data_IF_875645428263
#
_entry.id   IF_875645428263
#
_cell.length_a   1.000
_cell.length_b   1.000
_cell.length_c   1.000
_cell.angle_alpha   90.00
_cell.angle_beta   90.00
_cell.angle_gamma   90.00
#
_symmetry.space_group_name_H-M   'P 1'
#
loop_
_entity.id
_entity.type
_entity.pdbx_description
1 polymer ?
#
# COMPACT_ATOMS: atom_id res chain seq x y z
N UNK A 1 2.17 2.58 -23.19
CA UNK A 1 2.79 1.81 -22.00
C UNK A 1 2.34 2.17 -20.67
N UNK A 2 1.22 1.47 -19.58
CA UNK A 2 0.13 1.81 -18.86
C UNK A 2 0.10 0.11 -18.37
N UNK A 3 1.37 -0.56 -17.25
CA UNK A 3 0.78 -1.83 -16.84
C UNK A 3 0.83 -2.32 -16.31
N UNK A 4 0.84 -1.27 -15.14
CA UNK A 4 1.68 -0.81 -13.65
C UNK A 4 0.62 -1.29 -12.70
N UNK A 5 -0.83 -1.30 -12.86
CA UNK A 5 -1.93 -0.99 -11.78
C UNK A 5 -2.90 -2.06 -11.63
N UNK A 6 -2.64 -2.91 -12.44
CA UNK A 6 -3.43 -4.15 -12.56
C UNK A 6 -3.48 -5.41 -11.66
N UNK A 7 -2.42 -5.21 -10.22
CA UNK A 7 -3.03 -6.62 -9.42
C UNK A 7 -2.94 -6.98 -8.43
N UNK A 8 -4.24 -5.65 -8.30
CA UNK A 8 -5.21 -5.62 -7.46
C UNK A 8 -6.64 -5.53 -8.00
N UNK A 9 -8.04 -6.26 -7.71
CA UNK A 9 -9.27 -6.02 -8.02
C UNK A 9 -9.88 -4.82 -7.29
N UNK A 10 -10.91 -4.25 -7.93
CA UNK A 10 -11.56 -3.53 -7.35
C UNK A 10 -11.65 -3.17 -5.58
N UNK A 11 -11.89 -4.35 -5.17
CA UNK A 11 -12.36 -4.50 -3.67
C UNK A 11 -11.04 -4.00 -3.07
N UNK A 12 -10.10 -4.91 -3.39
CA UNK A 12 -8.54 -4.69 -2.85
C UNK A 12 -7.83 -3.22 -2.99
N UNK A 13 -8.29 -2.85 -4.32
CA UNK A 13 -8.26 -1.28 -4.36
C UNK A 13 -8.99 -0.22 -3.14
N UNK A 14 -10.04 -0.84 -2.85
CA UNK A 14 -10.91 0.16 -1.91
C UNK A 14 -10.15 -0.41 -0.59
N UNK A 15 -10.21 -1.42 -0.18
CA UNK A 15 -9.10 -1.28 0.67
C UNK A 15 -8.14 -0.91 0.85
N UNK A 16 -7.30 -1.07 0.21
CA UNK A 16 -5.80 0.07 0.19
C UNK A 16 -6.12 1.47 0.16
N UNK A 17 -6.94 1.89 -0.51
CA UNK A 17 -7.63 3.33 -0.22
C UNK A 17 -7.65 3.80 1.28
N UNK A 18 -8.88 3.32 1.33
CA UNK A 18 -9.42 3.65 3.13
C UNK A 18 -8.06 3.28 4.25
N UNK A 19 -7.23 2.41 4.02
CA UNK A 19 -6.01 2.43 4.47
C UNK A 19 -5.13 3.56 4.46
N UNK A 20 -4.91 3.98 3.40
CA UNK A 20 -4.00 5.27 2.94
C UNK A 20 -5.02 6.85 3.17
N UNK A 21 -5.91 6.70 2.79
CA UNK A 21 -6.95 7.79 3.14
C UNK A 21 -6.99 8.19 4.89
N UNK A 22 -7.17 6.63 5.14
CA UNK A 22 -7.76 6.72 7.03
C UNK A 22 -6.50 6.65 7.76
N UNK A 23 -5.41 6.08 7.78
CA UNK A 23 -4.29 5.42 8.32
C UNK A 23 -3.02 6.31 7.92
N UNK A 24 -2.54 6.31 6.72
CA UNK A 24 -1.46 6.63 6.06
C UNK A 24 -1.12 7.70 5.79
N UNK A 25 -2.32 8.70 5.90
CA UNK A 25 -1.92 10.31 5.40
C UNK A 25 -1.88 10.99 7.12
N UNK A 26 -2.53 10.38 7.89
CA UNK A 26 -1.92 10.89 9.27
C UNK A 26 -1.07 10.37 9.60
N UNK A 27 -0.37 9.30 9.18
CA UNK A 27 0.50 8.73 9.89
C UNK A 27 2.22 9.86 9.04
N UNK A 28 2.02 10.08 7.86
CA UNK A 28 2.78 10.48 7.13
C UNK A 28 2.92 12.44 7.67
N UNK A 29 1.56 12.63 7.71
CA UNK A 29 1.90 14.11 8.59
C UNK A 29 2.02 14.38 9.62
N UNK A 30 2.49 13.20 10.84
CA UNK A 30 3.10 13.37 12.07
C UNK A 30 4.36 12.72 11.84
N UNK A 31 4.53 11.93 10.83
CA UNK A 31 6.09 11.37 10.94
C UNK A 31 6.89 11.93 9.98
N UNK A 32 6.54 12.54 8.90
CA UNK A 32 7.33 12.88 7.83
C UNK A 32 6.80 14.46 7.63
N UNK A 33 6.39 15.33 8.21
CA UNK A 33 5.70 16.12 7.82
C UNK A 33 6.06 17.40 6.44
N UNK A 34 7.58 17.02 6.33
CA UNK A 34 8.40 17.57 4.79
C UNK A 34 8.42 16.99 3.92
N UNK A 35 8.01 15.63 4.00
CA UNK A 35 7.98 15.14 3.02
C UNK A 35 9.01 14.25 2.13
N UNK A 36 10.36 14.08 3.32
CA UNK A 36 11.69 14.23 2.95
C UNK A 36 12.31 12.67 2.00
N UNK A 37 11.36 11.68 2.51
CA UNK A 37 11.40 10.80 0.99
C UNK A 37 10.85 9.49 1.73
N UNK A 38 10.13 9.00 1.02
CA UNK A 38 9.42 7.49 1.03
C UNK A 38 9.66 6.37 2.20
N UNK A 39 11.41 6.52 2.06
CA UNK A 39 12.36 6.09 3.09
C UNK A 39 11.82 5.80 4.73
N UNK A 40 11.25 7.26 4.85
CA UNK A 40 10.91 7.39 6.27
C UNK A 40 9.57 7.13 6.70
N UNK A 41 8.75 6.40 6.33
CA UNK A 41 7.60 5.89 6.14
C UNK A 41 7.62 4.33 5.26
N UNK A 42 8.75 3.96 5.18
CA UNK A 42 8.91 2.76 4.81
C UNK A 42 8.70 1.54 5.77
N UNK A 43 9.15 1.13 6.95
CA UNK A 43 8.83 0.87 8.46
C UNK A 43 7.06 0.51 8.16
N UNK A 44 6.67 1.70 8.36
CA UNK A 44 5.24 1.49 8.43
C UNK A 44 4.33 0.91 7.61
N UNK A 45 4.84 1.35 6.27
CA UNK A 45 4.22 0.98 5.25
C UNK A 45 4.44 -1.14 4.90
N UNK A 46 5.52 -1.65 5.70
CA UNK A 46 6.11 -2.69 5.40
C UNK A 46 5.24 -3.42 6.13
N UNK A 47 4.72 -3.05 7.65
CA UNK A 47 4.34 -3.56 9.02
C UNK A 47 2.45 -3.92 7.92
N UNK A 48 2.40 -2.34 7.47
CA UNK A 48 1.11 -2.67 7.34
C UNK A 48 0.17 -3.38 5.59
N UNK A 49 1.50 -3.24 4.92
CA UNK A 49 1.40 -4.46 3.85
C UNK A 49 1.01 -5.67 4.25
N UNK A 50 1.89 -6.57 5.14
CA UNK A 50 2.18 -7.45 6.11
C UNK A 50 1.36 -7.62 6.45
N UNK A 51 0.18 -6.96 7.22
CA UNK A 51 -1.11 -6.87 8.00
C UNK A 51 -2.06 -7.32 6.78
N UNK A 52 -2.25 -6.88 6.01
CA UNK A 52 -3.11 -7.01 4.97
C UNK A 52 -3.18 -8.29 4.02
N UNK A 53 -1.71 -8.78 3.73
CA UNK A 53 -1.37 -9.86 3.10
C UNK A 53 -1.24 -11.18 3.89
N UNK A 54 -1.63 -11.11 5.29
CA UNK A 54 -1.60 -11.73 6.52
C UNK A 54 -2.75 -12.20 6.52
N UNK A 55 -3.74 -10.87 7.69
CA UNK A 55 -5.11 -11.53 7.92
C UNK A 55 -6.11 -10.17 7.31
N UNK A 56 -5.80 -10.16 6.26
CA UNK A 56 -7.43 -9.87 5.10
C UNK A 56 -7.68 -10.61 4.37
N UNK A 57 -8.65 -11.09 4.60
CA UNK A 57 -9.75 -11.84 3.96
C UNK A 57 -9.57 -11.61 2.08
N UNK A 58 -9.93 -10.45 1.46
CA UNK A 58 -9.17 -10.23 -0.19
C UNK A 58 -8.27 -10.81 -0.37
N UNK A 59 -6.92 -11.09 0.55
CA UNK A 59 -5.81 -11.08 -0.26
C UNK A 59 -5.26 -12.42 0.45
N UNK A 60 -6.34 -13.60 0.63
CA UNK A 60 -5.77 -14.59 1.17
C UNK A 60 -5.51 -15.25 -0.14
N UNK A 61 -4.53 -15.91 -0.24
CA UNK A 61 -4.41 -16.74 -1.46
C UNK A 61 -3.19 -17.72 -1.18
N UNK A 62 -3.44 -19.27 -1.70
CA UNK A 62 -2.35 -20.15 -1.90
C UNK A 62 -1.31 -20.01 -2.75
N UNK A 63 -1.80 -19.04 -3.56
CA UNK A 63 -0.66 -19.04 -4.84
C UNK A 63 0.14 -17.96 -4.59
N UNK A 64 1.53 -18.55 -4.65
CA UNK A 64 2.54 -17.77 -4.24
C UNK A 64 3.04 -16.40 -5.20
N UNK A 65 2.56 -16.64 -6.61
CA UNK A 65 2.60 -15.32 -7.68
C UNK A 65 1.88 -14.46 -7.34
N UNK A 66 0.35 -14.82 -7.45
CA UNK A 66 -0.37 -13.80 -6.49
C UNK A 66 -0.35 -13.02 -5.08
N UNK A 67 0.04 -14.19 -4.67
CA UNK A 67 0.72 -13.11 -3.26
C UNK A 67 2.26 -11.98 -3.26
N UNK A 68 2.75 -12.42 -4.20
CA UNK A 68 3.77 -11.58 -4.68
C UNK A 68 2.80 -10.33 -5.60
N UNK A 69 2.06 -10.31 -6.49
CA UNK A 69 1.57 -9.88 -7.53
C UNK A 69 0.71 -8.61 -6.46
N UNK A 70 -0.13 -9.06 -5.48
CA UNK A 70 -0.57 -8.28 -4.31
C UNK A 70 0.52 -7.36 -3.45
N UNK A 71 1.44 -8.18 -3.28
CA UNK A 71 2.58 -7.37 -2.36
C UNK A 71 3.32 -5.94 -3.54
N UNK A 72 3.16 -6.29 -4.41
CA UNK A 72 3.79 -5.09 -5.45
C UNK A 72 2.31 -4.34 -5.61
N UNK A 73 1.46 -4.87 -5.75
CA UNK A 73 0.56 -3.60 -6.08
C UNK A 73 0.30 -2.92 -4.86
N UNK A 74 0.17 -3.60 -3.69
CA UNK A 74 0.01 -2.59 -2.39
C UNK A 74 1.31 -1.52 -2.39
N UNK A 75 2.43 -1.97 -2.71
CA UNK A 75 3.54 -1.46 -2.57
C UNK A 75 3.61 0.26 -3.45
N UNK A 76 2.82 -0.29 -4.90
CA UNK A 76 2.78 0.74 -5.96
C UNK A 76 1.77 1.58 -5.03
N UNK A 77 0.37 1.47 -4.29
CA UNK A 77 -0.32 2.37 -4.18
C UNK A 77 0.02 3.20 -3.20
N UNK A 78 0.79 2.76 -2.11
CA UNK A 78 1.61 3.69 -1.01
C UNK A 78 2.46 4.47 -1.50
N UNK A 79 3.20 4.43 -2.37
CA UNK A 79 4.27 5.10 -2.92
C UNK A 79 3.69 6.07 -4.29
N UNK A 80 2.91 5.70 -4.65
CA UNK A 80 2.17 6.38 -5.79
C UNK A 80 1.25 7.55 -4.96
N UNK A 81 0.43 7.32 -3.94
CA UNK A 81 -0.08 8.18 -2.55
C UNK A 81 0.51 9.19 -1.76
N UNK A 82 2.19 8.64 -1.40
CA UNK A 82 2.81 9.65 -1.04
C UNK A 82 3.07 10.86 -1.85
N UNK A 83 4.08 10.50 -3.56
CA UNK A 83 4.13 10.96 -4.00
C UNK A 83 3.07 11.93 -4.35
N UNK A 84 1.46 11.86 -4.56
CA UNK A 84 0.90 12.53 -4.75
C UNK A 84 0.46 13.59 -3.60
N UNK A 85 1.02 13.21 -2.70
CA UNK A 85 0.67 14.23 -0.98
C UNK A 85 2.50 15.28 -1.47
N UNK A 86 3.30 14.79 -1.53
CA UNK A 86 4.19 15.68 -1.96
C UNK A 86 4.40 16.85 -2.73
#
# INVERSE_FOLDING_TARGET
MSGIGQFLNEDQVRVVNSVLDGEFETFIRTTDPHFTGFGAVSQWVAMRRRDLLDNHPLFETHVQEERRAYKSGIDFRFRDFYQCLR
#
